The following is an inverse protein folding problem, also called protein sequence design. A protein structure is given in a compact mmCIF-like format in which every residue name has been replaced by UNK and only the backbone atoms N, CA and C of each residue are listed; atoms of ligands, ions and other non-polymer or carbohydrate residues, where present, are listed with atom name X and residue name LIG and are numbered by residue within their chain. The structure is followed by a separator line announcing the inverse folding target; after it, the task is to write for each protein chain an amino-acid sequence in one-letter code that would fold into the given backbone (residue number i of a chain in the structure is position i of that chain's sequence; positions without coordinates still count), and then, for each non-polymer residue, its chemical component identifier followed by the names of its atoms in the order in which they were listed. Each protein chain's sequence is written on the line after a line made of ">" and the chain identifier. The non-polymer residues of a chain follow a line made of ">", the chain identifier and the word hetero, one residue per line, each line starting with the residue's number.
data_IF_251886008793
#
_entry.id   IF_251886008793
#
_cell.length_a   1.000
_cell.length_b   1.000
_cell.length_c   1.000
_cell.angle_alpha   90.00
_cell.angle_beta   90.00
_cell.angle_gamma   90.00
#
_symmetry.space_group_name_H-M   'P 1'
#
loop_
_entity.id
_entity.type
_entity.pdbx_description
1 polymer ?
#
# COMPACT_ATOMS: atom_id res chain seq x y z
N UNK A 1 10.99 -12.83 -13.11
CA UNK A 1 11.32 -11.42 -12.07
C UNK A 1 10.18 -10.70 -12.09
N UNK A 2 9.74 -10.25 -10.76
CA UNK A 2 8.56 -9.45 -10.46
C UNK A 2 9.18 -8.11 -10.03
N UNK A 3 8.45 -7.17 -10.35
CA UNK A 3 8.77 -5.59 -9.86
C UNK A 3 8.10 -5.29 -9.07
N UNK A 4 8.38 -4.88 -7.84
CA UNK A 4 7.35 -4.62 -6.63
C UNK A 4 7.64 -3.40 -5.99
N UNK A 5 6.80 -2.87 -5.15
CA UNK A 5 7.73 -2.04 -4.12
C UNK A 5 8.05 -3.19 -2.94
N UNK A 6 8.78 -2.11 -2.47
CA UNK A 6 9.55 -3.22 -1.21
C UNK A 6 8.48 -3.68 -0.28
N UNK A 7 7.72 -2.73 0.13
CA UNK A 7 6.85 -2.51 1.25
C UNK A 7 4.84 -2.88 0.79
N UNK A 8 4.63 -3.83 1.02
CA UNK A 8 3.13 -4.29 0.64
C UNK A 8 3.34 -5.23 -0.25
N UNK A 9 3.45 -4.82 -1.51
CA UNK A 9 3.31 -5.81 -3.00
C UNK A 9 4.44 -7.35 -3.02
N UNK A 10 5.40 -6.88 -2.48
CA UNK A 10 6.88 -7.59 -2.38
C UNK A 10 6.41 -8.87 -0.96
N UNK A 11 6.17 -8.53 -0.49
CA UNK A 11 5.83 -9.29 0.86
C UNK A 11 4.45 -10.42 0.38
N UNK A 12 3.73 -9.60 -0.38
CA UNK A 12 2.25 -10.37 -0.69
C UNK A 12 2.86 -11.55 -1.79
N UNK A 13 3.50 -10.96 -2.73
CA UNK A 13 4.16 -11.85 -4.28
C UNK A 13 4.83 -13.17 -3.11
N UNK A 14 5.78 -13.09 -2.01
CA UNK A 14 6.06 -14.00 -1.46
C UNK A 14 5.65 -14.71 -0.79
N UNK A 15 4.65 -14.35 -0.42
CA UNK A 15 2.97 -15.34 0.58
C UNK A 15 2.40 -16.07 -0.15
N UNK A 16 2.02 -15.58 -1.64
CA UNK A 16 1.14 -16.24 -2.31
C UNK A 16 1.91 -17.73 -2.72
N UNK A 17 3.15 -17.12 -3.61
CA UNK A 17 4.45 -18.23 -3.66
C UNK A 17 4.52 -19.81 -2.90
N UNK A 18 4.95 -19.20 -1.42
CA UNK A 18 5.08 -19.79 -0.22
C UNK A 18 3.73 -20.91 0.02
N UNK A 19 2.36 -20.52 -0.43
CA UNK A 19 1.30 -21.23 -0.45
C UNK A 19 1.00 -21.24 -1.39
N UNK A 20 1.38 -21.40 -2.70
CA UNK A 20 0.61 -22.19 -3.93
C UNK A 20 1.49 -22.94 -5.08
N UNK A 21 2.95 -23.08 -4.55
CA UNK A 21 3.86 -23.33 -5.05
C UNK A 21 5.06 -23.88 -4.36
N UNK A 22 6.06 -24.84 -4.86
CA UNK A 22 7.31 -24.81 -3.82
C UNK A 22 8.58 -24.52 -4.36
N UNK A 23 8.00 -23.32 -5.68
CA UNK A 23 9.34 -22.44 -6.36
C UNK A 23 9.79 -21.75 -5.13
N UNK A 24 11.07 -21.89 -4.92
CA UNK A 24 12.03 -20.70 -3.94
C UNK A 24 11.92 -19.60 -4.84
N UNK A 25 11.49 -18.48 -3.64
CA UNK A 25 11.38 -17.01 -3.96
C UNK A 25 12.82 -16.07 -3.23
N UNK A 26 13.18 -15.61 -4.55
CA UNK A 26 14.77 -14.95 -3.92
C UNK A 26 14.03 -13.78 -4.16
N UNK A 27 14.88 -12.46 -3.28
CA UNK A 27 14.50 -11.20 -3.01
C UNK A 27 15.74 -10.20 -2.93
N UNK A 28 15.28 -9.04 -3.57
CA UNK A 28 16.82 -8.18 -2.92
C UNK A 28 16.77 -7.66 -1.99
N UNK A 29 17.76 -7.26 -1.28
CA UNK A 29 17.88 -6.97 0.08
C UNK A 29 17.63 -5.55 0.93
N UNK A 30 16.98 -5.18 0.08
CA UNK A 30 15.87 -4.39 0.72
C UNK A 30 14.68 -4.98 0.86
N UNK A 31 13.72 -5.53 0.20
CA UNK A 31 12.43 -6.51 0.72
C UNK A 31 12.80 -7.42 1.55
N UNK A 32 14.21 -8.01 1.50
CA UNK A 32 14.33 -8.77 2.66
C UNK A 32 14.69 -8.17 4.09
N UNK A 33 14.75 -7.14 4.40
CA UNK A 33 15.10 -5.80 5.51
C UNK A 33 13.67 -5.92 5.88
N UNK A 34 12.82 -5.38 5.46
CA UNK A 34 11.43 -5.68 5.43
C UNK A 34 10.68 -6.88 5.63
N UNK A 35 10.15 -7.69 4.79
CA UNK A 35 9.69 -9.38 5.07
C UNK A 35 10.67 -9.96 6.35
N UNK A 36 11.44 -9.74 7.27
CA UNK A 36 12.29 -10.17 7.75
C UNK A 36 11.71 -9.63 9.35
N UNK A 37 10.99 -8.16 8.87
CA UNK A 37 10.34 -7.34 10.26
C UNK A 37 9.02 -8.00 10.22
N UNK A 38 8.00 -8.62 9.13
CA UNK A 38 6.80 -9.34 8.72
C UNK A 38 6.95 -11.21 10.00
N UNK A 39 7.96 -11.12 9.31
CA UNK A 39 8.27 -12.62 10.36
C UNK A 39 8.40 -12.04 11.46
N UNK A 40 9.07 -11.61 12.09
CA UNK A 40 9.24 -11.30 13.60
C UNK A 40 7.66 -10.73 14.30
N UNK A 41 7.20 -10.41 13.57
CA UNK A 41 5.36 -10.08 13.91
C UNK A 41 4.77 -11.36 13.49
N UNK A 42 5.40 -12.49 13.11
CA UNK A 42 4.35 -13.48 13.11
C UNK A 42 3.98 -13.88 11.59
N UNK A 43 4.31 -13.16 10.61
CA UNK A 43 3.77 -13.37 9.29
C UNK A 43 4.60 -14.42 8.72
N UNK A 44 4.43 -15.92 8.15
CA UNK A 44 5.05 -16.61 7.77
C UNK A 44 5.63 -16.23 6.35
N UNK A 45 6.89 -16.22 5.98
CA UNK A 45 7.42 -15.64 4.41
C UNK A 45 8.47 -16.58 4.09
N UNK A 46 8.36 -17.25 3.35
CA UNK A 46 10.04 -18.06 3.30
C UNK A 46 10.34 -17.37 1.92
N UNK A 47 11.99 -17.40 1.89
CA UNK A 47 12.53 -16.24 0.93
C UNK A 47 14.22 -16.62 1.51
N UNK A 48 14.89 -16.49 -0.40
CA UNK A 48 16.33 -16.43 0.24
C UNK A 48 17.05 -14.76 -0.54
N UNK A 49 17.65 -14.33 0.30
CA UNK A 49 18.57 -13.14 0.16
C UNK A 49 18.91 -12.60 -0.84
N UNK A 50 19.07 -12.32 -2.01
CA UNK A 50 20.24 -12.31 -2.87
C UNK A 50 21.64 -11.41 -2.67
N UNK A 51 21.94 -11.51 -1.78
CA UNK A 51 22.97 -11.06 -1.12
C UNK A 51 23.96 -12.64 0.25
N UNK A 52 22.86 -13.56 -0.12
CA UNK A 52 23.41 -14.88 0.53
C UNK A 52 24.54 -15.13 -0.06
N UNK A 53 25.55 -15.78 0.42
CA UNK A 53 26.64 -16.43 0.13
C UNK A 53 25.97 -18.12 -1.04
N UNK A 54 24.39 -17.98 -1.22
CA UNK A 54 23.81 -19.53 -1.70
C UNK A 54 24.24 -19.04 -2.93
N UNK A 55 23.90 -17.83 -3.54
CA UNK A 55 22.68 -17.05 -4.52
C UNK A 55 23.47 -17.39 -6.02
N UNK A 56 24.53 -17.44 -6.20
CA UNK A 56 25.24 -17.81 -7.44
C UNK A 56 24.39 -19.51 -8.34
N UNK A 57 24.37 -19.92 -7.38
CA UNK A 57 23.98 -21.29 -7.54
C UNK A 57 22.32 -21.61 -8.01
N UNK A 58 21.50 -20.48 -6.97
CA UNK A 58 20.29 -20.32 -7.31
C UNK A 58 19.40 -19.56 -8.50
N UNK A 59 20.11 -18.67 -8.72
CA UNK A 59 20.28 -17.99 -9.86
C UNK A 59 20.53 -18.35 -11.04
N UNK A 60 21.53 -19.66 -10.71
CA UNK A 60 22.06 -20.55 -11.93
C UNK A 60 20.96 -21.66 -12.47
N UNK A 61 20.02 -22.22 -11.30
CA UNK A 61 19.13 -23.00 -11.76
C UNK A 61 17.70 -22.20 -12.36
N UNK A 62 17.36 -22.76 -13.55
CA UNK A 62 16.23 -21.86 -14.45
C UNK A 62 14.67 -21.66 -13.62
N UNK A 63 14.52 -22.13 -12.07
CA UNK A 63 13.30 -22.71 -11.66
C UNK A 63 13.24 -21.81 -10.38
N UNK A 64 13.11 -20.48 -10.58
CA UNK A 64 13.14 -19.58 -9.43
C UNK A 64 12.32 -18.14 -9.49
N UNK A 65 11.62 -18.20 -8.50
CA UNK A 65 10.96 -16.61 -8.38
C UNK A 65 11.89 -15.55 -7.80
N UNK A 66 12.27 -14.84 -8.46
CA UNK A 66 12.84 -13.10 -8.30
C UNK A 66 11.75 -12.18 -7.88
N UNK A 67 11.95 -11.47 -7.10
CA UNK A 67 11.37 -10.09 -6.67
C UNK A 67 12.48 -8.98 -6.59
N UNK A 68 12.19 -8.20 -7.00
CA UNK A 68 13.25 -6.65 -7.09
C UNK A 68 12.11 -5.15 -6.83
N UNK A 69 12.69 -4.46 -6.08
CA UNK A 69 11.79 -3.70 -6.32
C UNK A 69 11.70 -2.45 -7.77
N UNK A 70 10.69 -1.78 -8.46
CA UNK A 70 9.90 -1.62 -9.61
C UNK A 70 11.32 -0.91 -10.16
N UNK A 71 11.72 0.52 -9.13
CA UNK A 71 12.59 1.05 -9.55
C UNK A 71 14.16 0.77 -9.49
N UNK A 72 14.77 -0.21 -9.17
CA UNK A 72 16.50 -0.46 -9.21
C UNK A 72 16.57 -1.41 -10.43
N UNK A 73 17.29 -1.03 -11.27
CA UNK A 73 18.04 -2.14 -12.18
C UNK A 73 19.07 -3.20 -11.46
N UNK A 74 18.42 -4.00 -12.12
CA UNK A 74 18.67 -5.86 -11.46
C UNK A 74 19.48 -6.30 -12.80
N UNK A 75 20.55 -7.39 -12.76
CA UNK A 75 20.98 -7.98 -13.87
C UNK A 75 20.65 -7.38 -15.18
N UNK A 76 20.76 -8.47 -15.88
CA UNK A 76 20.59 -8.26 -17.25
C UNK A 76 19.20 -8.35 -17.97
N UNK A 77 18.46 -7.74 -17.97
CA UNK A 77 17.14 -8.02 -18.19
C UNK A 77 17.08 -8.89 -19.56
N UNK A 78 17.41 -9.34 -19.86
CA UNK A 78 17.18 -10.48 -20.64
C UNK A 78 17.25 -11.72 -20.49
N UNK A 79 17.84 -12.04 -19.38
CA UNK A 79 17.81 -13.09 -18.66
C UNK A 79 16.94 -13.42 -17.77
N UNK A 80 15.63 -12.50 -17.64
CA UNK A 80 14.37 -12.87 -16.78
C UNK A 80 13.41 -12.43 -17.63
N UNK A 81 12.61 -13.38 -17.65
CA UNK A 81 10.57 -13.15 -17.89
C UNK A 81 10.34 -11.82 -16.90
N UNK A 82 10.00 -10.81 -17.31
CA UNK A 82 9.52 -9.87 -15.77
C UNK A 82 8.38 -9.77 -16.17
N UNK A 83 7.98 -9.54 -14.51
CA UNK A 83 6.26 -8.81 -14.50
C UNK A 83 6.54 -7.37 -13.77
N UNK A 84 5.71 -6.37 -13.86
CA UNK A 84 5.04 -5.36 -13.20
C UNK A 84 4.24 -5.54 -12.18
N UNK A 85 4.13 -5.49 -10.98
CA UNK A 85 3.15 -5.64 -9.79
C UNK A 85 2.62 -4.22 -8.85
N UNK A 86 1.90 -4.17 -9.40
CA UNK A 86 1.13 -2.35 -9.02
C UNK A 86 -0.38 -2.31 -9.27
N UNK A 87 -0.32 -1.69 -8.60
CA UNK A 87 -1.88 -0.79 -8.33
C UNK A 87 -2.11 -0.07 -10.24
N UNK A 88 -1.05 0.30 -10.35
CA UNK A 88 -1.13 0.80 -11.26
C UNK A 88 -1.16 0.41 -13.25
N UNK A 89 -0.29 -1.19 -12.86
CA UNK A 89 -0.18 -1.97 -14.01
C UNK A 89 -1.41 -1.80 -15.17
N UNK A 90 -2.87 -1.38 -14.46
CA UNK A 90 -3.70 -1.69 -15.99
C UNK A 90 -3.43 -0.55 -16.81
N UNK A 91 -2.68 0.54 -16.26
CA UNK A 91 -2.61 1.86 -17.20
C UNK A 91 -0.98 1.22 -17.77
N UNK A 92 -0.42 0.68 -17.30
CA UNK A 92 0.95 0.28 -18.34
C UNK A 92 0.79 -1.14 -19.36
N UNK A 93 0.05 -1.81 -19.41
CA UNK A 93 -0.62 -2.52 -19.83
C UNK A 93 -0.01 -1.80 -21.52
N UNK A 94 0.87 -2.86 -21.99
CA UNK A 94 1.01 -2.87 -23.87
C UNK A 94 2.75 -2.43 -23.38
N UNK A 95 3.23 -2.09 -22.16
CA UNK A 95 5.47 -1.65 -22.47
C UNK A 95 5.62 -2.81 -22.32
N UNK A 96 5.89 -3.95 -22.57
CA UNK A 96 6.55 -5.23 -22.67
C UNK A 96 6.59 -6.08 -21.66
N UNK A 97 6.45 -7.26 -21.42
CA UNK A 97 6.25 -8.30 -20.35
C UNK A 97 4.80 -8.15 -19.36
N UNK A 98 4.80 -9.37 -18.62
CA UNK A 98 3.75 -9.17 -17.94
C UNK A 98 3.19 -8.18 -16.77
N UNK A 99 1.89 -7.60 -16.38
CA UNK A 99 1.17 -6.87 -15.54
C UNK A 99 0.32 -6.98 -14.99
N UNK A 100 0.61 -7.10 -13.34
CA UNK A 100 -0.47 -7.35 -12.52
C UNK A 100 -0.91 -6.73 -11.37
N UNK A 101 -2.37 -6.25 -11.88
CA UNK A 101 -2.92 -5.31 -11.20
C UNK A 101 -2.86 -5.78 -9.36
N UNK A 102 -1.77 -5.63 -8.68
CA UNK A 102 -1.94 -5.84 -7.39
C UNK A 102 -1.79 -4.52 -6.43
N UNK A 103 -2.53 -4.49 -5.50
CA UNK A 103 -2.62 -3.19 -4.66
C UNK A 103 -2.45 -3.30 -3.32
N UNK A 104 -1.97 -2.95 -2.62
CA UNK A 104 -2.13 -2.58 -0.99
C UNK A 104 -3.04 -1.48 -0.42
N UNK A 105 -3.64 -0.84 -1.64
CA UNK A 105 -4.57 -0.45 -1.26
C UNK A 105 -6.20 -0.71 -1.23
N UNK A 106 -6.86 -0.32 -0.72
CA UNK A 106 -8.72 -0.51 -1.17
C UNK A 106 -9.18 0.55 -2.32
N UNK A 107 -9.79 -0.71 -2.69
CA UNK A 107 -10.41 -0.14 -4.23
C UNK A 107 -11.82 0.50 -3.89
N UNK A 108 -12.33 1.03 -4.93
CA UNK A 108 -13.85 2.33 -4.44
C UNK A 108 -15.17 1.28 -3.79
N UNK A 109 -15.12 0.00 -3.80
CA UNK A 109 -16.30 -0.48 -3.08
C UNK A 109 -15.66 -1.15 -1.48
N UNK A 110 -14.65 -1.62 -1.42
CA UNK A 110 -13.84 -1.74 0.13
C UNK A 110 -13.39 -0.21 0.45
N UNK A 111 -13.66 0.84 -0.02
CA UNK A 111 -13.42 1.91 0.67
C UNK A 111 -14.88 2.50 1.20
N UNK A 112 -16.04 2.52 0.33
CA UNK A 112 -17.39 2.34 0.69
C UNK A 112 -18.20 1.85 1.44
N UNK A 113 -17.69 0.20 1.47
CA UNK A 113 -18.15 -0.43 2.88
C UNK A 113 -17.68 -0.18 4.29
N UNK A 114 -16.16 0.22 3.99
CA UNK A 114 -15.37 0.46 5.18
C UNK A 114 -16.00 2.27 5.81
N UNK A 115 -16.51 2.82 4.90
CA UNK A 115 -17.57 4.28 5.48
C UNK A 115 -18.79 3.47 6.03
N UNK A 116 -19.32 2.89 5.58
CA UNK A 116 -20.73 1.85 5.67
C UNK A 116 -20.28 1.53 6.87
N UNK A 117 -19.18 0.66 7.46
CA UNK A 117 -19.00 -0.39 8.48
C UNK A 117 -18.94 0.68 9.71
N UNK A 118 -17.66 1.70 9.20
CA UNK A 118 -17.49 2.74 10.67
C UNK A 118 -18.69 3.78 11.21
N UNK A 119 -19.88 4.13 10.17
CA UNK A 119 -20.86 4.66 10.57
C UNK A 119 -20.16 6.25 11.17
N UNK A 120 -19.41 6.68 10.35
CA UNK A 120 -19.02 7.86 10.74
C UNK A 120 -20.12 8.89 10.89
N UNK A 121 -19.11 10.44 11.72
CA UNK A 121 -20.44 11.55 11.35
C UNK A 121 -20.07 12.27 9.79
N UNK A 122 -18.25 12.63 10.21
CA UNK A 122 -17.52 13.10 9.11
C UNK A 122 -16.69 12.72 8.10
N UNK A 123 -16.73 12.53 6.88
CA UNK A 123 -15.61 11.76 6.34
C UNK A 123 -14.33 12.77 5.61
N UNK A 124 -13.07 12.92 5.71
CA UNK A 124 -12.35 13.43 5.38
C UNK A 124 -11.43 12.71 3.80
N UNK A 125 -11.87 13.18 2.95
CA UNK A 125 -10.60 12.22 2.09
C UNK A 125 -9.52 13.08 1.73
N UNK A 126 -8.38 12.40 1.75
CA UNK A 126 -7.11 12.97 1.19
C UNK A 126 -6.54 11.51 0.11
N UNK A 127 -5.26 11.96 -0.19
CA UNK A 127 -4.02 11.25 -0.63
C UNK A 127 -4.66 10.67 -2.21
N UNK A 128 -5.42 11.79 -2.52
CA UNK A 128 -5.71 11.63 -4.37
C UNK A 128 -5.43 12.98 -4.81
N UNK A 129 -4.46 13.33 -6.07
CA UNK A 129 -4.44 14.90 -5.96
C UNK A 129 -5.94 14.92 -7.25
N UNK A 130 -6.42 13.92 -7.56
CA UNK A 130 -7.65 14.26 -8.59
C UNK A 130 -9.11 13.47 -7.77
N UNK A 131 -8.86 12.25 -7.18
CA UNK A 131 -10.48 12.01 -7.14
C UNK A 131 -10.74 12.68 -5.22
N UNK A 132 -10.57 12.90 -4.33
CA UNK A 132 -10.83 13.01 -3.47
C UNK A 132 -11.85 13.88 -3.38
N UNK A 133 -12.19 14.92 -4.10
CA UNK A 133 -13.66 15.71 -4.03
C UNK A 133 -15.06 14.51 -4.70
N UNK A 134 -14.30 14.18 -5.86
CA UNK A 134 -15.48 13.31 -6.64
C UNK A 134 -15.97 12.16 -5.11
N UNK A 135 -14.67 11.50 -4.48
CA UNK A 135 -14.73 10.09 -3.61
C UNK A 135 -16.20 11.33 -2.30
N UNK A 136 -15.64 12.43 -2.16
CA UNK A 136 -16.24 13.14 -0.73
C UNK A 136 -17.84 13.81 -1.42
N UNK A 137 -17.93 13.82 -2.63
CA UNK A 137 -19.07 14.25 -2.86
C UNK A 137 -19.95 12.51 -3.21
N UNK A 138 -19.11 11.68 -3.62
CA UNK A 138 -19.50 10.62 -3.50
C UNK A 138 -20.65 10.15 -2.14
N UNK A 139 -19.42 9.77 -1.33
CA UNK A 139 -19.85 9.75 0.25
C UNK A 139 -20.64 10.68 0.94
N UNK A 140 -20.91 12.32 1.01
CA UNK A 140 -21.83 12.45 1.42
C UNK A 140 -23.44 12.34 0.46
N UNK A 141 -23.45 11.96 -0.62
CA UNK A 141 -24.34 11.75 -1.18
C UNK A 141 -25.26 10.52 -0.68
N UNK A 142 -24.58 9.21 -0.69
CA UNK A 142 -24.88 8.28 -0.73
C UNK A 142 -25.20 7.83 1.24
N UNK A 143 -24.35 8.44 1.76
CA UNK A 143 -24.51 7.92 3.46
C UNK A 143 -25.24 9.02 4.17
N UNK A 144 -25.70 10.60 3.64
CA UNK A 144 -26.40 11.24 4.03
C UNK A 144 -25.29 11.77 5.27
N UNK A 145 -23.73 12.01 5.45
CA UNK A 145 -22.94 12.84 5.73
C UNK A 145 -22.47 13.95 5.61
N UNK A 146 -21.62 14.70 6.35
CA UNK A 146 -20.64 15.42 5.89
C UNK A 146 -19.52 14.76 4.98
N UNK A 147 -18.80 14.94 3.91
CA UNK A 147 -17.41 14.61 3.44
C UNK A 147 -17.02 15.73 2.87
N UNK A 148 -15.63 15.37 3.13
CA UNK A 148 -14.33 16.77 1.97
C UNK A 148 -13.65 16.74 2.01
N UNK A 149 -12.62 17.09 1.09
CA UNK A 149 -11.44 17.10 1.24
C UNK A 149 -10.63 17.50 2.08
N UNK A 150 -9.36 16.67 3.03
CA UNK A 150 -8.62 17.07 4.40
C UNK A 150 -8.49 18.55 3.96
N UNK A 151 -7.87 18.81 2.33
CA UNK A 151 -6.93 20.04 2.21
C UNK A 151 -8.26 21.11 2.46
N UNK A 152 -9.22 20.98 2.47
CA UNK A 152 -10.37 21.89 2.88
C UNK A 152 -10.77 22.29 4.41
N UNK A 153 -10.14 22.12 5.35
CA UNK A 153 -10.17 22.17 6.71
C UNK A 153 -9.11 23.50 6.51
N UNK A 154 -9.50 24.57 7.19
CA UNK A 154 -8.72 25.76 7.05
C UNK A 154 -7.80 25.52 8.43
N UNK A 155 -6.77 25.40 8.53
CA UNK A 155 -5.46 25.30 9.13
C UNK A 155 -5.43 26.77 10.53
N UNK A 156 -6.65 27.01 10.90
CA UNK A 156 -6.74 27.84 11.94
C UNK A 156 -5.71 26.99 12.78
N UNK A 157 -4.21 27.08 12.93
CA UNK A 157 -3.48 27.11 14.14
C UNK A 157 -3.97 27.72 15.04
N UNK A 158 -4.41 27.17 15.98
CA UNK A 158 -5.11 28.40 17.58
C UNK A 158 -4.00 27.93 18.36
N UNK A 159 -3.26 29.02 18.18
CA UNK A 159 -1.79 29.50 18.88
C UNK A 159 -2.90 30.00 20.03
N UNK A 160 -3.31 29.65 21.11
CA UNK A 160 -3.53 30.15 22.67
C UNK A 160 -5.07 30.53 22.18
N UNK A 161 -6.09 29.80 21.39
CA UNK A 161 -7.48 30.32 21.85
C UNK A 161 -8.01 29.27 22.85
N UNK A 162 -8.59 29.47 24.05
CA UNK A 162 -9.77 28.86 24.66
C UNK A 162 -10.34 28.01 23.47
N UNK A 163 -11.17 26.62 23.75
CA UNK A 163 -12.32 26.56 22.95
C UNK A 163 -13.54 27.45 23.63
N UNK A 164 -14.22 27.58 22.59
CA UNK A 164 -15.41 28.76 22.58
C UNK A 164 -16.27 27.43 23.34
N UNK A 165 -16.85 26.15 23.57
CA UNK A 165 -17.34 25.85 24.48
C UNK A 165 -17.23 25.73 25.72
N UNK A 166 -15.95 26.21 26.29
CA UNK A 166 -15.06 26.66 27.27
C UNK A 166 -15.82 27.75 27.91
N UNK A 167 -16.70 28.51 27.45
CA UNK A 167 -17.13 30.03 27.97
C UNK A 167 -18.84 29.09 28.70
N UNK A 168 -18.99 29.23 30.02
CA UNK A 168 -19.92 29.19 30.23
C UNK A 168 -19.97 28.13 31.70
N UNK A 169 -19.85 28.52 32.92
CA UNK A 169 -20.60 28.21 33.95
C UNK A 169 -20.66 29.46 34.77
N UNK A 170 -20.93 30.18 34.74
CA UNK A 170 -21.70 31.65 35.66
C UNK A 170 -21.33 31.40 37.39
N UNK A 171 -20.98 32.08 37.72
CA UNK A 171 -21.46 31.74 39.50
C UNK A 171 -21.47 33.75 39.38
N UNK A 172 -22.45 33.63 39.24
CA UNK A 172 -23.19 34.85 40.34
C UNK A 172 -23.45 34.82 41.51
N UNK A 173 -22.40 35.07 42.33
CA UNK A 173 -22.28 34.72 43.99
C UNK A 173 -22.80 36.21 44.10
N UNK A 174 -23.95 36.24 45.08
CA UNK A 174 -24.17 37.73 45.91
C UNK A 174 -23.64 38.63 47.05
#
# INVERSE_FOLDING_TARGET
>A
MFRADSLGNAQEIIKAFNMLTEVPVIVHPSIAKISKVYRTYGCRLEFLSLNSEIVDEALSSSDGVLVVPKNVKFGDPSRFETALVSGWALWFRGRGGASFALSDHADFQQLMEFVESCKPRVVLTCFSERFEKTLAAHIARKFRIEARPLKLIRNEIYVNSRPSYLKEAGHKAR
#
